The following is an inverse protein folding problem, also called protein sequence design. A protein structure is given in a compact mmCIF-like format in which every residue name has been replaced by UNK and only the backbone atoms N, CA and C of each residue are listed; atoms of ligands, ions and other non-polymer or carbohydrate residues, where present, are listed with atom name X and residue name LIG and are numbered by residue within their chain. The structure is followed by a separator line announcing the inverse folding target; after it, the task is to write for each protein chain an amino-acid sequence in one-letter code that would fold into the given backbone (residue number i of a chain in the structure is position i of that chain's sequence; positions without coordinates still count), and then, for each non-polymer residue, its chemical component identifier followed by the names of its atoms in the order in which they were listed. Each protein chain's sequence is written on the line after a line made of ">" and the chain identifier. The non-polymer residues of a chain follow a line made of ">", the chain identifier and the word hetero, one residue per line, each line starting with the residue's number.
data_IF_786684116053
#
_entry.id   IF_786684116053
#
_cell.length_a   1.000
_cell.length_b   1.000
_cell.length_c   1.000
_cell.angle_alpha   90.00
_cell.angle_beta   90.00
_cell.angle_gamma   90.00
#
_symmetry.space_group_name_H-M   'P 1'
#
loop_
_entity.id
_entity.type
_entity.pdbx_description
1 polymer ?
#
# COMPACT_ATOMS: atom_id res chain seq x y z
N UNK A 1 -5.39 7.65 -19.61
CA UNK A 1 -5.57 6.45 -19.00
C UNK A 1 -5.67 6.53 -17.79
N UNK A 2 -5.67 7.19 -15.88
CA UNK A 2 -4.95 6.63 -15.13
C UNK A 2 -4.73 5.47 -14.78
N UNK A 3 -3.41 4.95 -14.38
CA UNK A 3 -2.53 3.73 -14.09
C UNK A 3 -3.34 3.35 -12.77
N UNK A 4 -3.87 2.20 -12.81
CA UNK A 4 -4.06 1.35 -11.14
C UNK A 4 -3.72 0.33 -11.06
N UNK A 5 -3.00 0.51 -9.71
CA UNK A 5 -2.46 -0.77 -8.79
C UNK A 5 -3.55 -1.35 -8.04
N UNK A 6 -3.57 -3.35 -8.00
CA UNK A 6 -4.82 -3.68 -7.41
C UNK A 6 -4.00 -4.37 -6.07
N UNK A 7 -4.78 -4.68 -5.19
CA UNK A 7 -4.29 -5.19 -4.02
C UNK A 7 -2.83 -5.75 -4.19
N UNK A 8 -3.08 -6.91 -5.07
CA UNK A 8 -1.91 -8.13 -5.44
C UNK A 8 -0.21 -7.35 -5.57
N UNK A 9 -0.97 -6.37 -6.76
CA UNK A 9 0.44 -5.92 -7.33
C UNK A 9 0.93 -5.13 -6.10
N UNK A 10 0.50 -4.01 -4.97
CA UNK A 10 0.62 -3.41 -4.12
C UNK A 10 1.60 -4.45 -3.10
N UNK A 11 0.65 -5.55 -2.78
CA UNK A 11 1.50 -6.65 -2.03
C UNK A 11 2.89 -6.62 -2.35
N UNK A 12 2.75 -7.19 -3.12
CA UNK A 12 3.78 -7.30 -4.20
C UNK A 12 5.01 -6.45 -3.84
N UNK A 13 4.51 -5.10 -4.95
CA UNK A 13 5.42 -4.12 -4.53
C UNK A 13 6.31 -3.25 -2.77
N UNK A 14 5.25 -3.98 -1.85
CA UNK A 14 5.94 -3.62 -0.33
C UNK A 14 6.61 -4.87 0.28
N UNK A 15 6.64 -6.00 -0.58
CA UNK A 15 6.84 -7.10 -0.57
C UNK A 15 6.36 -8.10 1.05
N UNK A 16 4.84 -7.60 0.82
CA UNK A 16 4.06 -8.44 1.97
C UNK A 16 2.99 -9.27 2.18
N UNK A 17 2.36 -9.87 2.30
CA UNK A 17 1.26 -10.64 2.29
C UNK A 17 -0.52 -9.99 2.03
N UNK A 18 -0.98 -10.46 1.04
CA UNK A 18 -2.45 -9.78 0.82
C UNK A 18 -2.72 -9.50 2.39
N UNK A 19 -2.42 -10.49 3.20
CA UNK A 19 -3.28 -10.68 5.12
C UNK A 19 -2.36 -9.40 5.58
N UNK A 20 -1.43 -9.04 5.13
CA UNK A 20 -1.08 -7.88 6.15
C UNK A 20 -1.16 -6.98 5.26
N UNK A 21 -1.21 -6.73 4.45
CA UNK A 21 -1.88 -5.10 3.61
C UNK A 21 -3.23 -5.23 3.59
N UNK A 22 -4.51 -6.04 3.85
CA UNK A 22 -5.79 -5.84 4.40
C UNK A 22 -5.49 -5.53 6.17
N UNK A 23 -4.45 -6.16 6.23
CA UNK A 23 -4.99 -5.43 8.28
C UNK A 23 -4.34 -4.14 8.40
N UNK A 24 -3.35 -3.70 7.63
CA UNK A 24 -2.82 -2.06 7.60
C UNK A 24 -3.69 -1.42 7.04
N UNK A 25 -4.78 -1.53 5.85
CA UNK A 25 -5.77 -0.76 5.28
C UNK A 25 -6.75 -0.56 6.52
N UNK A 26 -7.13 -1.86 7.33
CA UNK A 26 -8.31 -1.91 8.11
C UNK A 26 -7.78 -0.88 9.31
N UNK A 27 -6.50 -0.85 9.55
CA UNK A 27 -5.96 0.29 10.70
C UNK A 27 -5.71 1.73 10.23
N UNK A 28 -6.10 1.76 9.20
CA UNK A 28 -5.88 2.78 8.31
C UNK A 28 -4.37 3.45 7.92
N UNK A 29 -3.41 2.25 8.44
CA UNK A 29 -2.48 2.55 8.61
C UNK A 29 -1.61 2.50 6.65
N UNK A 30 -2.36 1.99 5.81
CA UNK A 30 -2.17 1.81 4.60
C UNK A 30 -3.54 3.26 3.75
N UNK A 31 -2.91 4.12 3.14
CA UNK A 31 -3.62 5.09 1.97
C UNK A 31 -4.97 4.22 1.83
N UNK A 32 -6.52 4.87 1.92
CA UNK A 32 -7.87 4.62 1.39
C UNK A 32 -7.38 3.59 -0.15
N UNK A 33 -8.10 2.99 -0.10
CA UNK A 33 -8.10 2.81 -2.07
C UNK A 33 -9.35 3.29 -2.21
N UNK A 34 -8.97 3.75 -3.74
CA UNK A 34 -9.88 4.87 -4.76
C UNK A 34 -10.74 4.06 -5.20
N UNK A 35 -11.46 2.63 -5.24
CA UNK A 35 -12.60 2.02 -4.99
C UNK A 35 -12.12 0.34 -5.71
N UNK A 36 -13.08 -0.52 -5.57
CA UNK A 36 -12.88 -1.93 -5.95
C UNK A 36 -13.30 -2.30 -7.27
N UNK A 37 -12.29 -3.07 -8.10
CA UNK A 37 -12.48 -3.80 -9.35
C UNK A 37 -13.82 -4.75 -8.93
N UNK A 38 -14.34 -4.92 -10.65
CA UNK A 38 -15.40 -5.89 -10.96
C UNK A 38 -15.31 -7.39 -9.96
N UNK A 39 -13.71 -7.48 -9.82
CA UNK A 39 -13.70 -9.23 -9.37
C UNK A 39 -13.15 -8.94 -8.01
N UNK A 40 -14.05 -8.06 -7.05
CA UNK A 40 -14.13 -7.95 -5.92
C UNK A 40 -12.72 -7.34 -5.48
N UNK A 41 -11.12 -7.09 -6.10
CA UNK A 41 -10.14 -6.28 -5.46
C UNK A 41 -10.23 -4.76 -5.22
N UNK A 42 -9.59 -4.38 -3.90
CA UNK A 42 -9.31 -3.35 -4.12
C UNK A 42 -8.47 -2.44 -5.41
N UNK A 43 -7.99 -1.13 -5.64
CA UNK A 43 -7.42 -0.64 -6.28
C UNK A 43 -7.03 0.55 -5.91
N UNK A 44 -5.69 1.56 -6.21
CA UNK A 44 -5.40 2.88 -5.96
C UNK A 44 -4.93 3.36 -7.29
N UNK A 45 -4.54 4.81 -7.42
CA UNK A 45 -4.25 5.03 -8.64
C UNK A 45 -2.56 5.38 -8.59
N UNK A 46 -1.63 4.84 -9.33
CA UNK A 46 -0.64 5.04 -9.11
C UNK A 46 0.25 6.34 -8.83
N UNK A 47 -1.16 7.34 -9.50
CA UNK A 47 -0.46 9.23 -9.59
C UNK A 47 -0.71 9.55 -8.25
N UNK A 48 -1.70 9.10 -7.31
CA UNK A 48 -1.69 9.26 -5.72
C UNK A 48 -0.58 9.60 -4.87
N UNK A 49 -0.43 11.26 -4.53
CA UNK A 49 0.34 10.94 -4.04
C UNK A 49 0.94 10.58 -2.47
N UNK A 50 0.05 10.04 -1.80
CA UNK A 50 -0.12 9.55 -0.71
C UNK A 50 -0.05 8.44 -0.71
N UNK A 51 -0.36 7.36 -1.75
CA UNK A 51 0.01 6.21 -2.09
C UNK A 51 1.61 6.28 -2.40
N UNK A 52 2.09 6.93 -3.33
CA UNK A 52 3.49 7.13 -3.46
C UNK A 52 4.55 7.60 -2.55
N UNK A 53 3.97 8.24 -1.13
CA UNK A 53 4.86 8.03 -0.35
C UNK A 53 4.70 7.29 0.50
N UNK A 54 3.80 6.73 0.86
CA UNK A 54 3.40 5.57 1.45
C UNK A 54 4.37 4.03 1.21
N UNK A 55 4.51 4.13 -0.18
CA UNK A 55 5.41 2.77 -0.66
C UNK A 55 6.59 3.25 -0.68
N UNK A 56 7.38 4.86 -0.30
CA UNK A 56 8.62 4.97 -0.35
C UNK A 56 8.87 4.73 1.28
N UNK A 57 8.04 4.98 1.95
CA UNK A 57 8.24 5.39 3.00
C UNK A 57 8.42 3.67 3.44
N UNK A 58 7.58 2.61 2.71
CA UNK A 58 8.02 1.16 3.51
C UNK A 58 9.32 0.82 2.47
N UNK A 59 9.52 1.12 1.35
CA UNK A 59 11.08 0.93 0.87
C UNK A 59 12.20 1.36 1.55
N UNK A 60 12.52 2.04 2.41
CA UNK A 60 13.54 2.89 2.91
C UNK A 60 13.60 1.58 4.18
N UNK A 61 15.16 1.08 3.57
CA UNK A 61 15.72 0.35 4.72
C UNK A 61 16.32 1.63 6.05
N UNK A 62 15.66 1.07 7.43
CA UNK A 62 16.10 2.13 8.38
C UNK A 62 15.06 2.31 8.93
N UNK A 63 14.02 2.86 8.92
CA UNK A 63 12.99 3.27 10.36
C UNK A 63 12.49 2.64 11.20
N UNK A 64 12.94 1.18 11.20
CA UNK A 64 13.00 0.09 12.46
C UNK A 64 14.42 0.32 12.84
N UNK A 65 15.51 1.11 12.89
CA UNK A 65 16.61 1.16 13.66
C UNK A 65 16.91 1.73 14.09
N UNK A 66 16.55 3.05 14.76
CA UNK A 66 16.46 4.10 14.68
C UNK A 66 15.80 4.89 16.04
N UNK A 67 14.90 4.06 16.68
CA UNK A 67 13.82 4.25 17.26
C UNK A 67 13.56 3.08 18.75
N UNK A 68 14.47 2.99 19.28
CA UNK A 68 14.80 1.75 20.58
C UNK A 68 15.54 2.75 21.43
N UNK A 69 14.73 4.00 22.01
CA UNK A 69 14.99 4.64 23.08
C UNK A 69 15.24 3.59 24.23
#
# INVERSE_FOLDING_TARGET
>A
MKKRIYTADLAALLNVSLRTLSRLSSRGLAPEPVGRSHRGGHYWLAGDPALKRFIADQRRPGRAADGVR
#
